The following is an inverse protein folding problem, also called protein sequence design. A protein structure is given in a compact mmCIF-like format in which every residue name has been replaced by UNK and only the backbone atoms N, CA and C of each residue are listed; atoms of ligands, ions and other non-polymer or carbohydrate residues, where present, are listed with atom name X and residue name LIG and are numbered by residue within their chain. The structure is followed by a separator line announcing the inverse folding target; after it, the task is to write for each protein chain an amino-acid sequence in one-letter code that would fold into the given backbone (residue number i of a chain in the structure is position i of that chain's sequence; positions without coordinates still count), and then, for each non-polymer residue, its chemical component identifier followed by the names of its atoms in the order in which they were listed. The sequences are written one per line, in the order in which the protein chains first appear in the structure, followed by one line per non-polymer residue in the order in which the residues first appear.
data_IF_852760006178
#
_entry.id   IF_852760006178
#
_cell.length_a   1.000
_cell.length_b   1.000
_cell.length_c   1.000
_cell.angle_alpha   90.00
_cell.angle_beta   90.00
_cell.angle_gamma   90.00
#
_symmetry.space_group_name_H-M   'P 1'
#
loop_
_entity.id
_entity.type
_entity.pdbx_description
1 polymer ?
#
# COMPACT_ATOMS: atom_id res chain seq x y z
N UNK A 1 -19.14 13.34 -5.15
CA UNK A 1 -17.57 13.40 -4.19
C UNK A 1 -16.71 12.69 -4.39
N UNK A 2 -15.36 12.83 -4.27
CA UNK A 2 -14.37 12.50 -4.12
C UNK A 2 -14.28 11.13 -4.37
N UNK A 3 -14.64 10.42 -2.94
CA UNK A 3 -15.25 9.28 -2.54
C UNK A 3 -15.62 8.49 -4.45
N UNK A 4 -16.93 9.18 -4.72
CA UNK A 4 -17.60 8.36 -5.37
C UNK A 4 -16.57 8.08 -7.00
N UNK A 5 -15.84 9.35 -7.42
CA UNK A 5 -15.62 9.22 -8.33
C UNK A 5 -14.06 8.57 -8.79
N UNK A 6 -13.60 7.92 -7.32
CA UNK A 6 -12.59 6.71 -7.27
C UNK A 6 -13.52 5.48 -7.32
N UNK A 7 -14.59 5.46 -6.90
CA UNK A 7 -15.58 4.37 -7.09
C UNK A 7 -15.57 4.00 -8.55
N UNK A 8 -15.91 5.19 -8.70
CA UNK A 8 -16.40 4.81 -10.68
C UNK A 8 -15.48 4.54 -11.21
N UNK A 9 -14.03 5.19 -10.73
CA UNK A 9 -13.09 5.02 -12.02
C UNK A 9 -12.35 3.31 -11.70
N UNK A 10 -12.97 2.86 -10.59
CA UNK A 10 -12.33 1.19 -10.29
C UNK A 10 -13.44 0.57 -11.00
N UNK A 11 -14.68 1.01 -10.99
CA UNK A 11 -15.37 -0.02 -11.46
C UNK A 11 -15.40 -0.85 -12.70
N UNK A 12 -14.91 -0.22 -13.79
CA UNK A 12 -14.62 -1.18 -15.01
C UNK A 12 -12.87 -1.88 -14.69
N UNK A 13 -12.40 -1.84 -13.49
CA UNK A 13 -11.18 -2.82 -13.34
C UNK A 13 -11.50 -4.20 -13.40
N UNK A 14 -10.58 -5.15 -14.20
CA UNK A 14 -10.50 -6.18 -13.99
C UNK A 14 -9.97 -7.09 -12.81
N UNK A 15 -10.72 -7.20 -11.94
CA UNK A 15 -9.77 -8.17 -10.99
C UNK A 15 -8.39 -8.70 -11.39
N UNK A 16 -7.55 -8.44 -10.42
CA UNK A 16 -5.77 -9.14 -11.19
C UNK A 16 -6.21 -11.17 -10.84
N UNK A 17 -7.00 -10.89 -9.72
CA UNK A 17 -6.76 -12.29 -8.72
C UNK A 17 -5.66 -12.70 -8.27
N UNK A 18 -4.53 -11.87 -7.97
CA UNK A 18 -3.75 -12.49 -7.13
C UNK A 18 -3.57 -11.72 -5.82
N UNK A 19 -2.67 -12.62 -5.42
CA UNK A 19 -2.44 -12.61 -3.89
C UNK A 19 -2.13 -11.00 -3.35
N UNK A 20 -2.77 -9.94 -2.83
CA UNK A 20 -2.66 -8.44 -2.32
C UNK A 20 -2.13 -8.71 -1.06
N UNK A 21 -1.02 -8.01 -0.72
CA UNK A 21 -1.09 -7.67 0.97
C UNK A 21 -0.50 -6.06 0.75
N UNK A 22 -1.84 -5.48 1.42
CA UNK A 22 -1.69 -3.97 1.61
C UNK A 22 -1.24 -3.57 2.89
N UNK A 23 -0.15 -2.65 2.79
CA UNK A 23 0.79 -2.11 4.37
C UNK A 23 0.20 -1.06 3.78
N UNK A 24 -0.19 -0.08 4.84
CA UNK A 24 -0.67 1.31 5.36
C UNK A 24 0.27 1.84 6.34
N UNK A 25 0.80 2.29 5.99
CA UNK A 25 2.04 3.98 7.36
C UNK A 25 0.90 4.37 7.92
N UNK A 26 0.92 3.97 9.10
CA UNK A 26 0.09 4.45 10.31
C UNK A 26 0.75 5.90 11.08
N UNK A 27 2.17 6.35 10.57
CA UNK A 27 2.43 7.61 10.79
C UNK A 27 1.93 8.88 10.96
N UNK A 28 1.92 9.29 11.93
CA UNK A 28 1.35 10.78 12.43
C UNK A 28 1.34 11.52 11.68
N UNK A 29 2.39 11.87 10.40
CA UNK A 29 2.06 12.25 9.59
C UNK A 29 1.70 12.25 7.86
N UNK A 30 0.92 10.90 8.45
CA UNK A 30 -0.13 10.46 7.24
C UNK A 30 -1.36 11.72 7.36
N UNK A 31 -1.69 12.07 8.34
CA UNK A 31 -3.17 12.71 8.75
C UNK A 31 -2.80 14.40 8.21
N UNK A 32 -1.80 14.72 8.18
CA UNK A 32 -0.94 15.87 7.91
C UNK A 32 -0.70 16.44 6.26
N UNK A 33 -1.49 17.44 5.92
CA UNK A 33 -1.43 17.85 4.07
C UNK A 33 -2.38 17.10 3.36
N UNK A 34 -1.91 17.22 2.40
CA UNK A 34 -2.98 16.59 1.01
C UNK A 34 -1.95 15.65 0.21
N UNK A 35 -2.38 14.49 -0.46
CA UNK A 35 -2.00 13.71 -1.33
C UNK A 35 -1.46 14.47 -2.55
N UNK A 36 -0.71 14.12 -3.02
CA UNK A 36 -0.22 15.23 -4.67
C UNK A 36 -0.85 14.65 -5.71
N UNK A 37 -2.08 15.93 -5.75
CA UNK A 37 -2.78 15.54 -6.71
C UNK A 37 -4.31 15.50 -6.94
N UNK A 38 -4.37 15.66 -5.30
CA UNK A 38 -6.07 15.92 -4.94
C UNK A 38 -5.77 16.83 -3.75
N UNK A 39 -6.65 18.37 -3.65
CA UNK A 39 -6.89 19.03 -2.89
C UNK A 39 -7.69 18.00 -1.46
N UNK A 40 -7.28 18.97 -0.64
CA UNK A 40 -8.28 18.58 1.16
C UNK A 40 -8.57 17.71 0.90
N UNK A 41 -7.31 16.01 0.45
CA UNK A 41 -7.14 14.64 1.04
C UNK A 41 -6.17 14.30 1.43
N UNK A 42 -6.59 13.73 2.73
CA UNK A 42 -4.80 13.58 3.41
C UNK A 42 -4.19 12.10 2.82
N UNK A 43 -2.91 11.74 2.97
CA UNK A 43 -2.55 10.40 2.98
C UNK A 43 -3.16 9.32 3.66
N UNK A 44 -3.42 9.61 4.74
CA UNK A 44 -4.66 8.34 5.62
C UNK A 44 -5.72 8.01 5.11
N UNK A 45 -6.31 9.15 4.28
CA UNK A 45 -7.72 8.94 3.44
C UNK A 45 -7.48 8.27 2.92
N UNK A 46 -7.06 8.53 1.85
CA UNK A 46 -6.02 7.93 0.45
C UNK A 46 -5.87 6.53 0.64
N UNK A 47 -5.27 6.35 1.84
CA UNK A 47 -4.65 4.68 2.35
C UNK A 47 -6.07 4.23 2.48
N UNK A 48 -7.09 4.55 3.02
CA UNK A 48 -8.52 4.02 3.78
C UNK A 48 -8.73 3.50 2.30
N UNK A 49 -8.97 4.16 1.31
CA UNK A 49 -10.04 4.60 0.52
C UNK A 49 -9.02 3.13 -0.68
N UNK A 50 -7.60 2.90 -0.52
CA UNK A 50 -6.89 2.34 -1.46
C UNK A 50 -7.62 1.06 -1.04
N UNK A 51 -7.14 1.09 0.55
CA UNK A 51 -7.99 -0.75 0.78
C UNK A 51 -9.10 -1.01 0.74
N UNK A 52 -10.16 -0.17 1.03
CA UNK A 52 -11.44 -0.63 0.52
C UNK A 52 -11.98 -1.12 -1.28
N UNK A 53 -11.32 -0.34 -2.11
CA UNK A 53 -11.20 -0.32 -3.56
C UNK A 53 -10.72 -2.05 -3.55
N UNK A 54 -9.27 -2.16 -3.12
CA UNK A 54 -8.80 -3.38 -3.12
C UNK A 54 -10.03 -4.45 -2.42
N UNK A 55 -9.95 -4.28 -1.06
CA UNK A 55 -10.87 -5.11 -0.53
C UNK A 55 -12.10 -5.41 -1.29
N UNK A 56 -13.04 -4.70 -2.22
CA UNK A 56 -14.18 -4.78 -2.91
C UNK A 56 -13.72 -5.42 -4.09
N UNK A 57 -12.24 -5.58 -4.73
CA UNK A 57 -12.26 -6.07 -6.16
C UNK A 57 -11.63 -7.55 -5.92
N UNK A 58 -11.01 -7.53 -5.21
CA UNK A 58 -10.00 -8.67 -5.08
C UNK A 58 -10.24 -9.55 -4.14
N UNK A 59 -10.27 -11.03 -3.81
CA UNK A 59 -11.26 -12.17 -3.25
C UNK A 59 -9.82 -12.36 -2.25
N UNK A 60 -8.66 -12.26 -2.53
CA UNK A 60 -7.33 -12.55 -1.82
C UNK A 60 -6.60 -11.63 -1.28
N UNK A 61 -6.80 -10.77 -0.31
CA UNK A 61 -6.06 -9.59 0.18
C UNK A 61 -5.66 -9.76 1.48
N UNK A 62 -4.97 -9.17 2.32
CA UNK A 62 -4.75 -8.84 3.44
C UNK A 62 -4.06 -7.81 3.52
N UNK A 63 -4.47 -6.64 4.89
CA UNK A 63 -4.20 -5.28 5.25
C UNK A 63 -3.44 -5.32 6.58
N UNK A 64 -2.53 -4.46 6.20
CA UNK A 64 -1.58 -4.12 7.50
C UNK A 64 -1.01 -2.71 7.91
N UNK A 65 -1.41 -2.79 9.09
CA UNK A 65 -1.07 -1.48 9.46
C UNK A 65 0.78 -1.40 9.92
N UNK A 66 1.67 -0.52 9.69
CA UNK A 66 2.70 -0.39 9.72
C UNK A 66 3.35 0.75 10.64
N UNK A 67 4.61 1.20 11.31
CA UNK A 67 5.35 2.18 11.25
C UNK A 67 6.65 1.19 11.52
N UNK A 68 7.30 1.19 12.62
CA UNK A 68 8.87 0.78 13.01
C UNK A 68 8.24 -0.63 13.61
N UNK A 69 6.69 -0.66 13.70
CA UNK A 69 6.14 -2.64 13.72
C UNK A 69 5.37 -2.48 12.62
N UNK A 70 4.88 -3.70 12.66
CA UNK A 70 3.62 -3.83 11.97
C UNK A 70 2.20 -4.86 12.92
N UNK A 71 0.83 -4.80 12.71
CA UNK A 71 0.20 -4.99 12.79
C UNK A 71 -0.96 -5.48 12.10
N UNK A 72 -1.92 -6.77 11.68
CA UNK A 72 -2.38 -7.09 10.94
C UNK A 72 -4.30 -5.89 11.25
N UNK A 73 -4.83 -6.09 9.97
CA UNK A 73 -5.90 -4.69 10.39
C UNK A 73 -6.79 -5.52 10.02
N UNK A 74 -8.20 -5.76 10.03
CA UNK A 74 -9.56 -6.26 9.87
C UNK A 74 -10.41 -4.75 8.88
N UNK A 75 -10.18 -5.20 7.34
CA UNK A 75 -11.22 -4.16 6.44
C UNK A 75 -11.88 -5.09 6.17
N UNK A 76 -13.18 -4.72 5.85
CA UNK A 76 -14.29 -5.39 5.17
C UNK A 76 -14.57 -4.56 3.64
N UNK A 77 -14.90 -5.50 2.83
CA UNK A 77 -15.68 -4.53 1.56
C UNK A 77 -16.81 -3.97 1.79
N UNK A 78 -17.22 -3.89 3.11
CA UNK A 78 -19.07 -3.32 3.63
C UNK A 78 -18.31 -1.76 4.81
N UNK A 79 -17.18 -2.16 4.88
CA UNK A 79 -17.00 -0.53 5.51
C UNK A 79 -16.93 0.53 4.54
N UNK A 80 -16.89 1.69 5.38
CA UNK A 80 -16.94 2.69 4.74
C UNK A 80 -15.74 3.41 4.96
N UNK A 81 -14.73 4.41 4.16
CA UNK A 81 -13.80 5.06 3.96
C UNK A 81 -13.74 5.88 5.54
N UNK A 82 -14.63 6.16 6.55
CA UNK A 82 -14.68 6.83 7.32
C UNK A 82 -14.51 5.31 8.58
N UNK A 83 -15.25 4.51 8.60
CA UNK A 83 -14.47 3.31 9.32
C UNK A 83 -13.06 3.06 9.38
N UNK A 84 -12.93 2.81 8.37
CA UNK A 84 -11.21 2.03 7.54
C UNK A 84 -10.19 3.49 8.81
N UNK A 85 -10.79 4.57 8.66
CA UNK A 85 -9.60 5.74 8.94
C UNK A 85 -9.87 5.40 10.42
N UNK A 86 -10.94 5.66 11.15
CA UNK A 86 -11.28 5.12 12.40
C UNK A 86 -10.61 4.19 12.99
N UNK A 87 -10.24 3.11 12.03
CA UNK A 87 -9.60 2.06 12.73
C UNK A 87 -8.11 2.30 12.59
N UNK A 88 -7.75 3.01 11.82
CA UNK A 88 -5.89 3.29 12.08
C UNK A 88 -5.45 4.41 12.45
N UNK A 89 -6.98 5.66 13.33
CA UNK A 89 -6.63 6.72 13.67
C UNK A 89 -5.49 6.67 15.14
N UNK A 90 -5.74 5.54 15.68
CA UNK A 90 -5.24 6.01 16.74
C UNK A 90 -4.10 4.94 17.21
N UNK A 91 -3.32 4.24 15.81
CA UNK A 91 -2.21 3.45 15.58
C UNK A 91 -1.22 4.64 15.29
N UNK A 92 -0.15 4.61 16.04
CA UNK A 92 0.89 5.65 15.75
C UNK A 92 2.22 4.55 16.43
N UNK A 93 2.80 3.98 15.69
CA UNK A 93 4.38 3.23 15.57
C UNK A 93 5.20 4.46 15.46
N UNK A 94 5.27 5.08 15.28
CA UNK A 94 6.67 6.10 15.22
C UNK A 94 6.98 6.11 14.17
N UNK A 95 8.59 5.26 13.63
CA UNK A 95 9.24 5.53 12.52
C UNK A 95 8.47 4.53 11.58
N UNK A 96 8.97 4.50 10.32
CA UNK A 96 8.70 3.75 8.76
C UNK A 96 9.40 2.85 8.43
N UNK A 97 9.20 1.36 8.73
CA UNK A 97 10.16 1.06 8.10
C UNK A 97 8.77 0.09 7.04
N UNK A 98 9.24 0.55 5.95
CA UNK A 98 8.73 -0.36 4.74
C UNK A 98 9.15 -1.59 4.13
N UNK A 99 9.95 -2.37 4.79
CA UNK A 99 10.39 -3.61 4.57
C UNK A 99 9.31 -4.37 5.34
N UNK A 100 8.71 -4.04 6.31
CA UNK A 100 8.45 -5.02 7.76
C UNK A 100 7.26 -5.78 6.25
N UNK A 101 6.66 -5.56 5.77
CA UNK A 101 5.53 -6.12 5.62
C UNK A 101 6.38 -7.04 4.21
N UNK A 102 7.37 -7.37 3.87
CA UNK A 102 8.19 -8.53 2.94
C UNK A 102 8.59 -9.65 4.21
N UNK A 103 9.44 -8.69 5.58
CA UNK A 103 9.62 -9.64 6.35
C UNK A 103 8.50 -10.69 6.93
N UNK A 104 7.50 -9.87 7.62
CA UNK A 104 6.39 -10.17 8.32
C UNK A 104 5.62 -11.74 7.02
N UNK A 105 5.73 -11.40 5.69
CA UNK A 105 5.06 -12.69 5.01
C UNK A 105 5.94 -13.82 4.81
N UNK A 106 7.36 -13.67 4.60
CA UNK A 106 8.17 -14.54 4.63
C UNK A 106 8.58 -15.05 6.26
N UNK A 107 8.42 -14.75 7.18
CA UNK A 107 8.60 -15.20 8.45
C UNK A 107 7.56 -15.85 8.81
N UNK A 108 6.26 -16.14 8.79
CA UNK A 108 4.72 -16.74 8.81
C UNK A 108 4.33 -17.06 7.24
N UNK A 109 5.36 -17.10 6.20
CA UNK A 109 5.42 -17.96 4.95
C UNK A 109 4.06 -17.55 4.35
N UNK A 110 3.67 -16.66 4.64
CA UNK A 110 2.50 -15.80 3.93
C UNK A 110 2.15 -16.22 2.17
N UNK A 111 1.95 -16.39 1.53
CA UNK A 111 2.18 -16.37 -0.14
C UNK A 111 1.31 -15.19 -0.38
N UNK A 112 2.20 -14.29 -1.17
CA UNK A 112 1.96 -13.01 -1.36
C UNK A 112 2.49 -12.72 -3.50
N UNK A 113 1.06 -12.27 -4.18
CA UNK A 113 2.03 -11.96 -5.34
C UNK A 113 2.58 -10.35 -5.54
N UNK A 114 1.65 -9.37 -4.86
CA UNK A 114 1.64 -7.94 -4.66
C UNK A 114 2.16 -7.39 -3.40
N UNK A 115 2.81 -6.69 -2.64
CA UNK A 115 2.92 -6.44 -2.05
C UNK A 115 2.80 -4.19 -2.07
N UNK A 116 1.95 -4.06 -2.03
CA UNK A 116 1.64 -2.62 -1.96
C UNK A 116 1.75 -1.63 -0.75
N UNK A 117 2.41 -0.63 -0.92
CA UNK A 117 3.29 -0.01 0.47
C UNK A 117 2.14 1.69 -0.04
N UNK A 118 1.52 1.72 1.14
CA UNK A 118 1.18 3.25 1.09
C UNK A 118 1.65 4.14 2.29
N UNK A 119 2.32 5.22 2.40
CA UNK A 119 3.55 5.63 2.64
C UNK A 119 3.46 7.41 2.66
N UNK A 120 3.50 8.30 3.38
CA UNK A 120 4.34 9.68 3.04
C UNK A 120 5.47 10.35 2.73
N UNK A 121 6.27 8.79 3.55
CA UNK A 121 7.89 8.84 3.78
C UNK A 121 8.46 8.45 2.63
N UNK A 122 9.44 9.69 2.07
CA UNK A 122 10.80 9.28 1.31
C UNK A 122 11.59 8.48 1.52
N UNK A 123 12.31 8.12 3.37
CA UNK A 123 12.93 7.78 3.65
C UNK A 123 12.61 6.69 4.42
N UNK A 124 13.02 5.57 4.75
CA UNK A 124 13.02 4.35 5.56
C UNK A 124 14.19 4.00 6.74
N UNK A 125 13.31 3.56 7.73
CA UNK A 125 13.95 3.83 9.20
C UNK A 125 13.73 1.92 8.74
N UNK A 126 15.23 1.25 9.27
CA UNK A 126 15.06 -0.68 9.35
C UNK A 126 16.47 -0.74 8.74
N UNK A 127 16.52 -2.21 9.51
CA UNK A 127 17.90 -2.51 9.23
C UNK A 127 18.17 -3.10 7.62
N UNK A 128 17.53 -3.31 7.00
CA UNK A 128 16.98 -3.93 5.70
C UNK A 128 16.37 -3.11 4.88
N UNK A 129 16.98 -2.17 3.49
CA UNK A 129 16.25 -2.05 2.51
C UNK A 129 15.11 -2.89 1.94
N UNK A 130 13.67 -2.57 2.03
CA UNK A 130 12.92 -2.86 1.31
C UNK A 130 12.65 -3.88 -0.02
N UNK A 131 13.41 -3.26 -1.19
CA UNK A 131 13.90 -4.03 -2.25
C UNK A 131 14.34 -5.34 -1.77
N UNK A 132 15.56 -5.30 -1.12
CA UNK A 132 16.13 -6.11 -0.51
C UNK A 132 15.15 -7.47 0.39
N UNK A 133 14.59 -6.85 1.10
CA UNK A 133 13.38 -7.73 1.72
C UNK A 133 12.34 -8.38 0.82
N UNK A 134 12.10 -7.83 -0.42
CA UNK A 134 11.32 -8.07 -1.45
C UNK A 134 12.38 -9.20 -2.35
N UNK A 135 13.69 -9.02 -2.32
CA UNK A 135 14.10 -9.97 -3.08
C UNK A 135 14.44 -10.92 -2.39
N UNK A 136 15.03 -11.17 -1.20
CA UNK A 136 14.72 -12.15 -0.03
C UNK A 136 13.62 -13.24 0.05
N UNK A 137 12.41 -12.60 -0.26
CA UNK A 137 11.13 -12.66 -0.16
C UNK A 137 10.87 -13.77 -0.67
N UNK A 138 11.25 -12.94 -2.22
CA UNK A 138 10.99 -14.15 -3.82
C UNK A 138 11.89 -15.26 -3.67
N UNK A 139 13.26 -15.05 -2.86
CA UNK A 139 13.98 -16.08 -3.45
C UNK A 139 13.81 -17.45 -2.05
N UNK A 140 12.97 -17.27 -1.04
CA UNK A 140 13.13 -18.27 -0.21
C UNK A 140 11.34 -18.36 -0.47
N UNK A 141 10.82 -17.67 -1.04
CA UNK A 141 9.55 -18.73 -0.83
C UNK A 141 8.90 -18.53 -2.36
N UNK A 142 10.18 -19.08 -3.18
CA UNK A 142 10.18 -19.23 -4.60
C UNK A 142 8.83 -18.66 -5.34
N UNK A 143 8.20 -16.86 -4.81
CA UNK A 143 6.95 -16.23 -5.69
C UNK A 143 7.82 -15.54 -6.08
N UNK A 144 7.63 -14.96 -8.04
CA UNK A 144 7.84 -13.99 -8.71
C UNK A 144 7.06 -12.46 -7.50
N UNK A 145 7.50 -12.33 -6.27
CA UNK A 145 6.40 -11.31 -6.02
C UNK A 145 6.62 -9.62 -6.49
N UNK A 146 5.90 -8.76 -6.59
CA UNK A 146 6.02 -7.46 -7.44
C UNK A 146 6.12 -7.24 -5.71
N UNK A 147 6.40 -5.44 -5.69
CA UNK A 147 6.14 -4.26 -4.71
C UNK A 147 5.98 -3.24 -5.79
N UNK A 148 4.59 -2.44 -4.96
CA UNK A 148 4.24 -1.02 -5.38
C UNK A 148 4.65 -0.07 -4.00
N UNK A 149 5.38 0.87 -4.36
CA UNK A 149 5.67 2.11 -3.07
C UNK A 149 4.70 3.00 -3.30
N UNK A 150 3.73 3.37 -2.83
CA UNK A 150 2.77 4.81 -3.20
C UNK A 150 3.51 6.03 -1.94
N UNK A 151 4.30 6.62 -2.63
CA UNK A 151 4.44 8.17 -2.09
C UNK A 151 3.10 8.95 -2.00
N UNK A 152 2.30 9.11 -0.86
CA UNK A 152 1.58 10.32 -0.97
C UNK A 152 1.56 11.83 -1.37
N UNK A 153 3.01 11.94 -1.24
CA UNK A 153 3.47 13.67 -0.91
C UNK A 153 3.96 14.23 -2.43
N UNK A 154 4.67 15.17 -2.41
CA UNK A 154 5.23 15.89 -3.18
C UNK A 154 7.10 15.29 -2.98
N UNK A 155 6.88 14.26 -3.19
CA UNK A 155 9.47 14.26 -2.72
C UNK A 155 10.03 13.40 -3.98
N UNK A 156 11.08 13.84 -4.00
CA UNK A 156 12.01 12.95 -4.81
C UNK A 156 12.37 11.62 -3.80
N UNK A 157 10.94 10.67 -4.19
CA UNK A 157 10.82 9.14 -3.50
C UNK A 157 10.87 8.40 -4.32
N UNK A 158 12.25 7.59 -3.98
CA UNK A 158 12.32 6.23 -4.54
C UNK A 158 12.99 5.39 -3.36
N UNK A 159 12.39 4.24 -3.32
CA UNK A 159 12.23 3.24 -2.79
C UNK A 159 12.03 1.80 -3.25
N UNK A 160 11.44 1.83 -4.57
CA UNK A 160 11.74 0.78 -6.02
C UNK A 160 13.27 0.70 -6.39
N UNK A 161 13.26 -0.79 -6.74
CA UNK A 161 15.02 -0.56 -7.40
C UNK A 161 14.29 -0.55 -9.08
N UNK A 162 14.90 0.48 -9.51
CA UNK A 162 14.54 0.79 -10.78
C UNK A 162 14.79 -0.02 -12.02
N UNK A 163 15.98 -0.63 -11.70
CA UNK A 163 16.57 -1.93 -12.70
C UNK A 163 15.64 -3.55 -12.05
N UNK A 164 14.70 -3.50 -11.21
CA UNK A 164 13.86 -4.42 -11.44
C UNK A 164 12.36 -4.31 -11.71
N UNK A 165 11.72 -4.73 -12.68
CA UNK A 165 10.67 -5.15 -13.25
C UNK A 165 9.46 -5.64 -12.45
N UNK A 166 9.88 -5.92 -11.45
CA UNK A 166 8.75 -6.35 -10.56
C UNK A 166 8.47 -5.49 -9.28
N UNK A 167 8.93 -4.28 -9.47
CA UNK A 167 9.24 -2.98 -8.65
C UNK A 167 8.76 -1.53 -9.24
N UNK A 168 8.14 -0.80 -8.36
CA UNK A 168 7.03 0.42 -9.01
C UNK A 168 7.05 1.29 -7.89
N UNK A 169 7.72 2.27 -7.97
CA UNK A 169 6.74 3.86 -7.34
C UNK A 169 5.98 4.49 -8.21
N UNK A 170 5.13 4.99 -7.06
CA UNK A 170 4.02 6.33 -7.62
C UNK A 170 3.95 7.03 -6.37
N UNK A 171 3.89 8.28 -7.27
CA UNK A 171 4.09 9.49 -6.19
C UNK A 171 2.96 10.26 -6.23
N UNK A 172 2.68 10.28 -5.70
CA UNK A 172 1.23 11.56 -5.43
C UNK A 172 -0.36 10.47 -5.12
N UNK A 173 -1.47 10.46 -5.39
CA UNK A 173 -2.48 9.54 -5.56
C UNK A 173 -3.79 10.16 -5.90
N UNK A 174 -4.07 9.96 -7.21
CA UNK A 174 -5.31 10.49 -7.51
C UNK A 174 -6.41 9.29 -8.42
N UNK A 175 -6.97 9.71 -9.00
CA UNK A 175 -8.27 8.89 -9.91
C UNK A 175 -7.63 7.90 -10.47
N UNK A 176 -6.28 8.15 -11.14
CA UNK A 176 -5.64 7.00 -12.56
C UNK A 176 -4.81 6.32 -11.23
N UNK A 177 -4.95 6.36 -10.32
CA UNK A 177 -3.78 5.70 -8.99
C UNK A 177 -4.29 3.82 -9.40
N UNK A 178 -5.23 3.93 -8.59
CA UNK A 178 -5.55 2.80 -8.14
C UNK A 178 -5.54 1.55 -10.12
N UNK A 179 -5.75 2.43 -11.12
CA UNK A 179 -5.70 1.78 -12.03
C UNK A 179 -4.51 1.35 -12.47
N UNK A 180 -3.51 1.96 -12.78
CA UNK A 180 -1.84 2.18 -12.92
C UNK A 180 -1.72 1.03 -11.82
N UNK A 181 -2.10 0.64 -10.26
CA UNK A 181 -1.17 -0.34 -9.73
C UNK A 181 -2.28 -1.75 -10.33
N UNK A 182 -3.02 -1.81 -10.08
CA UNK A 182 -3.49 -2.68 -11.22
C UNK A 182 -3.54 -3.49 -12.25
N UNK A 183 -3.16 -2.64 -13.34
CA UNK A 183 -2.23 -3.00 -14.42
C UNK A 183 -0.98 -3.72 -14.48
N UNK A 184 -0.19 -2.70 -13.13
CA UNK A 184 1.05 -3.58 -12.73
C UNK A 184 1.01 -4.93 -12.37
N UNK A 185 0.27 -4.77 -11.39
CA UNK A 185 0.11 -6.40 -10.73
C UNK A 185 -0.62 -7.17 -11.66
N UNK A 186 -1.42 -7.07 -12.43
CA UNK A 186 -2.03 -7.74 -13.65
C UNK A 186 -0.77 -8.59 -14.25
N UNK A 187 -0.10 -7.46 -14.89
CA UNK A 187 0.96 -7.97 -15.89
C UNK A 187 2.16 -8.48 -15.51
#
# INVERSE_FOLDING_TARGET
SLEEAFYLSFDNVIPTNKRILLALDVSGSMSWGNVLGVENFTPREASGLMAMLIARTEKNHQFMAFGHKLMPLNISSKDSIETVTHKIDNLDFGGTDCSLPMIWALENKIPVDCFVVLTDSETWAGDIHPHQALVEYRNKMNIQAKLVVVGMTSNNFTIADPDDGGMMDVVGFDTSTPTIINDFIRD
#
